data_IF_094002346627
#
_entry.id   IF_094002346627
#
_cell.length_a   1.000
_cell.length_b   1.000
_cell.length_c   1.000
_cell.angle_alpha   90.00
_cell.angle_beta   90.00
_cell.angle_gamma   90.00
#
_symmetry.space_group_name_H-M   'P 1'
#
loop_
_entity.id
_entity.type
_entity.pdbx_description
1 polymer ?
#
# COMPACT_ATOMS: atom_id res chain seq x y z
N UNK A 1 8.89 5.92 11.58
CA UNK A 1 10.19 6.08 10.72
C UNK A 1 10.50 5.07 9.66
N UNK A 2 10.32 5.37 8.45
CA UNK A 2 10.88 4.65 7.41
C UNK A 2 12.35 4.54 7.34
N UNK A 3 12.39 2.55 7.87
CA UNK A 3 13.46 2.33 7.58
C UNK A 3 14.14 1.83 6.04
N UNK A 4 15.50 2.70 5.82
CA UNK A 4 15.67 3.16 4.63
C UNK A 4 16.80 1.66 4.16
N UNK A 5 15.95 0.55 4.12
CA UNK A 5 17.48 -0.86 3.94
C UNK A 5 17.54 -0.01 2.45
N UNK A 6 18.76 -0.48 2.44
CA UNK A 6 19.52 -0.45 0.76
C UNK A 6 19.11 -2.12 0.75
N UNK A 7 18.23 -1.77 -0.44
CA UNK A 7 18.05 -3.72 -1.05
C UNK A 7 18.51 -3.20 -2.50
N UNK A 8 19.65 -3.68 -2.92
CA UNK A 8 20.52 -4.22 -4.06
C UNK A 8 20.11 -5.02 -5.23
N UNK A 9 19.47 -6.23 -4.40
CA UNK A 9 19.19 -7.57 -5.47
C UNK A 9 17.91 -8.01 -5.03
N UNK A 10 16.94 -8.42 -6.21
CA UNK A 10 15.83 -9.27 -6.41
C UNK A 10 16.06 -10.57 -6.79
N UNK A 11 16.00 -11.39 -6.19
CA UNK A 11 15.69 -13.08 -6.84
C UNK A 11 14.98 -13.05 -8.05
N UNK A 12 16.24 -13.77 -9.21
CA UNK A 12 15.28 -13.76 -10.08
C UNK A 12 14.05 -14.32 -9.74
N UNK A 13 13.40 -15.50 -9.17
CA UNK A 13 12.85 -16.12 -9.39
C UNK A 13 10.98 -15.08 -9.01
N UNK A 14 11.65 -14.21 -7.75
CA UNK A 14 10.67 -13.04 -7.12
C UNK A 14 10.45 -12.14 -8.62
N UNK A 15 11.15 -11.86 -9.38
CA UNK A 15 10.54 -10.80 -10.34
C UNK A 15 10.35 -11.68 -11.45
N UNK A 16 10.42 -13.10 -11.73
CA UNK A 16 9.25 -13.54 -12.61
C UNK A 16 8.02 -13.49 -11.97
N UNK A 17 8.29 -14.26 -10.67
CA UNK A 17 6.58 -14.26 -10.07
C UNK A 17 5.67 -13.22 -10.34
N UNK A 18 6.72 -12.04 -10.18
CA UNK A 18 6.08 -10.27 -9.81
C UNK A 18 5.25 -10.14 -11.64
N UNK A 19 6.37 -10.98 -12.59
CA UNK A 19 5.87 -10.30 -13.84
C UNK A 19 4.83 -11.47 -14.16
N UNK A 20 4.58 -12.46 -13.72
CA UNK A 20 3.44 -13.21 -13.77
C UNK A 20 2.16 -13.46 -13.55
N UNK A 21 2.05 -12.27 -12.13
CA UNK A 21 1.08 -12.40 -11.89
C UNK A 21 0.28 -10.68 -12.02
N UNK A 22 -0.90 -11.37 -12.33
CA UNK A 22 -1.97 -10.88 -12.89
C UNK A 22 -2.57 -9.39 -12.09
N UNK A 23 -2.34 -8.95 -11.08
CA UNK A 23 -2.55 -7.56 -10.48
C UNK A 23 -3.71 -6.85 -10.45
N UNK A 24 -4.83 -8.35 -9.98
CA UNK A 24 -6.26 -7.62 -9.79
C UNK A 24 -6.46 -6.42 -9.46
N UNK A 25 -5.45 -5.87 -8.42
CA UNK A 25 -5.85 -4.59 -7.76
C UNK A 25 -5.02 -3.52 -8.09
N UNK A 26 -4.83 -3.92 -9.53
CA UNK A 26 -4.09 -2.72 -10.11
C UNK A 26 -2.13 -2.77 -9.42
N UNK A 27 -1.51 -1.23 -10.39
CA UNK A 27 -0.34 -1.23 -10.20
C UNK A 27 -0.02 -0.44 -8.81
N UNK A 28 -1.35 -0.09 -8.09
CA UNK A 28 -1.22 -0.01 -6.68
C UNK A 28 -0.64 -1.56 -5.74
N UNK A 29 -1.34 -2.25 -5.70
CA UNK A 29 -1.41 -3.65 -5.52
C UNK A 29 0.38 -4.13 -5.58
N UNK A 30 0.58 -4.37 -6.67
CA UNK A 30 2.31 -4.13 -7.08
C UNK A 30 2.78 -3.52 -5.83
N UNK A 31 2.50 -1.73 -5.95
CA UNK A 31 3.69 -1.34 -5.27
C UNK A 31 3.13 -1.27 -3.82
N UNK A 32 2.02 -1.75 -3.01
CA UNK A 32 2.00 -2.55 -1.92
C UNK A 32 2.68 -3.80 -1.61
N UNK A 33 2.82 -5.12 -2.14
CA UNK A 33 3.37 -5.76 -2.36
C UNK A 33 5.17 -5.32 -2.13
N UNK A 34 5.74 -4.75 -2.98
CA UNK A 34 6.77 -4.44 -3.15
C UNK A 34 7.66 -3.58 -2.08
N UNK A 35 6.88 -2.50 -1.59
CA UNK A 35 6.99 -1.32 -0.23
C UNK A 35 7.33 -2.38 0.95
N UNK A 36 6.27 -3.71 1.18
CA UNK A 36 6.39 -4.60 1.87
C UNK A 36 7.65 -6.15 1.75
N UNK A 37 7.97 -6.06 0.67
CA UNK A 37 9.20 -6.93 0.04
C UNK A 37 10.23 -6.08 0.82
N UNK A 38 9.91 -4.84 0.82
CA UNK A 38 11.53 -4.03 1.06
C UNK A 38 11.59 -4.33 2.34
N UNK A 39 10.49 -3.78 3.31
CA UNK A 39 10.57 -3.78 4.80
C UNK A 39 10.78 -4.95 5.40
N UNK A 40 10.45 -6.41 4.73
CA UNK A 40 10.35 -7.35 5.02
C UNK A 40 11.70 -8.41 4.28
N UNK A 41 12.35 -7.99 3.42
CA UNK A 41 13.92 -8.46 3.15
C UNK A 41 15.31 -8.05 4.04
N UNK A 42 16.06 -9.57 4.30
CA UNK A 42 16.97 -9.38 5.14
C UNK A 42 18.21 -9.19 4.50
N UNK A 43 19.48 -8.78 4.86
CA UNK A 43 20.97 -9.23 3.64
C UNK A 43 20.87 -8.47 2.61
N UNK A 44 19.78 -7.34 2.88
CA UNK A 44 19.90 -6.40 0.73
C UNK A 44 19.12 -6.99 -0.46
N UNK A 45 18.69 -8.28 0.05
CA UNK A 45 17.85 -9.23 -0.68
C UNK A 45 16.39 -9.99 -0.59
N UNK A 46 15.26 -9.35 -1.76
CA UNK A 46 14.24 -10.11 -1.42
C UNK A 46 14.70 -11.26 -2.21
N UNK A 47 14.49 -12.30 -1.42
CA UNK A 47 14.18 -13.68 -1.64
C UNK A 47 12.45 -14.27 -1.75
N UNK A 48 12.06 -15.09 -2.43
CA UNK A 48 11.06 -15.65 -2.32
C UNK A 48 10.22 -15.82 -1.11
N UNK A 49 10.87 -16.45 0.05
CA UNK A 49 10.38 -16.77 1.17
C UNK A 49 9.43 -15.43 1.83
N UNK A 50 9.82 -14.06 1.22
CA UNK A 50 9.03 -12.65 1.62
C UNK A 50 7.83 -12.54 0.49
N UNK A 51 7.85 -13.32 0.03
CA UNK A 51 6.52 -13.19 -1.32
C UNK A 51 5.41 -13.58 -0.93
N UNK A 52 3.93 -13.08 -1.36
CA UNK A 52 2.86 -13.31 -1.04
C UNK A 52 2.67 -14.63 -1.42
N UNK A 53 2.00 -15.62 -0.54
CA UNK A 53 1.61 -16.94 -0.89
C UNK A 53 0.77 -16.95 -2.09
N UNK A 54 -0.10 -15.56 -2.62
CA UNK A 54 -1.22 -15.54 -3.89
C UNK A 54 -0.13 -15.49 -4.83
N UNK A 55 0.81 -14.91 -4.87
CA UNK A 55 1.50 -14.73 -5.84
C UNK A 55 2.85 -15.46 -6.05
N UNK A 56 3.29 -16.88 -5.11
CA UNK A 56 4.03 -18.12 -5.04
C UNK A 56 2.88 -18.64 -5.81
N UNK A 57 2.08 -18.99 -4.94
CA UNK A 57 0.73 -19.77 -5.81
C UNK A 57 0.25 -19.76 -6.90
N UNK A 58 0.38 -18.36 -7.67
CA UNK A 58 -0.31 -18.26 -8.98
C UNK A 58 0.39 -18.99 -10.01
N UNK A 59 1.24 -20.01 -9.37
CA UNK A 59 2.36 -21.06 -10.61
C UNK A 59 2.06 -22.20 -10.19
N UNK A 60 2.02 -22.57 -8.95
CA UNK A 60 1.46 -23.95 -8.57
C UNK A 60 0.15 -24.09 -8.22
N UNK A 61 -0.07 -25.18 -9.00
CA UNK A 61 -2.04 -25.86 -8.43
C UNK A 61 -2.17 -26.21 -7.24
N UNK A 62 -3.08 -25.54 -6.77
CA UNK A 62 -4.09 -25.89 -5.62
C UNK A 62 -3.22 -26.99 -4.62
N UNK A 63 -3.31 -26.63 -3.71
CA UNK A 63 -2.98 -27.35 -2.11
C UNK A 63 -2.08 -25.91 -0.91
N UNK A 64 -3.26 -25.89 0.00
CA UNK A 64 -2.66 -25.89 1.37
C UNK A 64 -3.51 -24.16 1.59
N UNK A 65 -5.01 -23.95 1.85
CA UNK A 65 -6.17 -23.28 1.39
C UNK A 65 -5.87 -21.90 2.93
N UNK A 66 -5.41 -22.39 3.59
CA UNK A 66 -5.34 -21.45 5.16
C UNK A 66 -4.42 -20.61 5.11
N UNK A 67 -2.92 -20.49 4.76
CA UNK A 67 -2.58 -19.61 5.49
C UNK A 67 -2.92 -18.13 4.17
N UNK A 68 -2.97 -18.49 2.79
CA UNK A 68 -3.57 -17.68 1.81
C UNK A 68 -4.35 -16.34 2.68
N UNK A 69 -5.32 -17.27 2.87
CA UNK A 69 -6.88 -16.47 3.16
C UNK A 69 -6.29 -15.70 4.12
N UNK A 70 -5.13 -15.31 5.15
CA UNK A 70 -4.90 -14.83 6.06
C UNK A 70 -3.93 -13.44 5.38
N UNK A 71 -3.37 -13.83 4.25
CA UNK A 71 -2.73 -12.11 3.91
C UNK A 71 -3.48 -11.83 2.96
N UNK A 72 -4.31 -12.17 2.05
CA UNK A 72 -5.37 -12.12 1.55
C UNK A 72 -6.21 -10.92 2.12
N UNK A 73 -6.57 -11.48 3.50
CA UNK A 73 -7.33 -10.68 4.47
C UNK A 73 -6.59 -9.54 4.99
N UNK A 74 -5.71 -9.59 4.94
CA UNK A 74 -4.78 -8.73 6.03
C UNK A 74 -4.51 -7.76 4.32
N UNK A 75 -4.28 -7.96 3.38
CA UNK A 75 -4.05 -6.89 2.20
C UNK A 75 -5.74 -6.36 2.05
N UNK A 76 -6.35 -6.73 2.12
CA UNK A 76 -8.39 -6.22 1.64
C UNK A 76 -8.00 -5.33 3.08
N UNK A 77 -7.75 -5.62 4.21
CA UNK A 77 -8.07 -4.58 5.49
C UNK A 77 -6.89 -3.54 5.41
N UNK A 78 -5.47 -3.76 4.87
CA UNK A 78 -5.01 -2.20 4.75
C UNK A 78 -5.63 -1.65 3.42
N UNK A 79 -6.00 -1.60 2.66
CA UNK A 79 -6.76 -0.98 1.67
C UNK A 79 -7.65 -0.53 1.96
N UNK A 80 -8.97 -1.45 2.58
CA UNK A 80 -9.95 -0.83 3.19
C UNK A 80 -9.62 0.04 4.31
N UNK A 81 -8.71 -0.02 5.50
CA UNK A 81 -7.80 1.27 6.07
C UNK A 81 -8.20 2.74 5.25
N UNK A 82 -6.95 2.05 4.20
CA UNK A 82 -6.52 3.33 3.26
C UNK A 82 -7.69 4.13 2.34
N UNK A 83 -8.55 3.52 1.91
CA UNK A 83 -9.54 3.68 1.38
C UNK A 83 -10.29 4.69 2.02
N UNK A 84 -11.22 3.81 3.51
CA UNK A 84 -11.46 4.69 4.66
C UNK A 84 -10.94 6.23 4.79
N UNK A 85 -9.76 6.23 5.07
CA UNK A 85 -8.72 7.51 5.31
C UNK A 85 -9.24 8.68 4.43
N UNK A 86 -8.83 7.66 2.71
CA UNK A 86 -8.71 8.59 1.94
C UNK A 86 -9.98 9.44 1.56
N UNK A 87 -11.35 8.48 2.08
CA UNK A 87 -12.33 8.92 2.37
C UNK A 87 -13.15 10.24 3.24
N UNK A 88 -12.71 10.27 4.20
CA UNK A 88 -12.51 11.07 5.80
C UNK A 88 -11.60 12.11 5.42
N UNK A 89 -10.82 12.02 4.79
CA UNK A 89 -9.99 13.07 4.42
C UNK A 89 -10.21 13.86 3.25
N UNK A 90 -10.87 14.01 2.45
CA UNK A 90 -11.39 13.89 1.06
C UNK A 90 -12.67 15.00 1.49
N UNK A 91 -13.52 14.30 2.69
CA UNK A 91 -15.03 14.70 3.00
C UNK A 91 -14.68 15.83 3.40
N UNK A 92 -13.67 15.29 4.62
CA UNK A 92 -13.23 17.02 5.50
C UNK A 92 -13.05 17.95 4.95
N UNK A 93 -11.65 17.71 3.76
CA UNK A 93 -11.30 19.21 2.79
C UNK A 93 -12.34 19.84 2.14
N UNK A 94 -13.42 18.91 1.67
CA UNK A 94 -14.53 19.35 0.75
C UNK A 94 -15.36 20.36 1.64
N UNK A 95 -15.79 20.13 2.96
CA UNK A 95 -16.35 20.76 4.11
C UNK A 95 -15.34 22.10 4.56
N UNK A 96 -14.34 22.26 4.04
CA UNK A 96 -13.66 23.14 4.99
C UNK A 96 -13.32 24.20 3.65
N UNK A 97 -13.35 23.77 2.30
CA UNK A 97 -13.00 24.27 1.20
C UNK A 97 -11.76 24.93 1.16
N UNK A 98 -10.91 23.48 1.04
CA UNK A 98 -9.41 22.78 1.10
C UNK A 98 -9.37 23.93 2.00
N UNK A 99 -9.34 24.56 3.37
CA UNK A 99 -8.70 24.49 4.49
C UNK A 99 -7.88 23.55 5.00
N UNK A 100 -6.98 23.43 4.84
CA UNK A 100 -5.89 22.04 5.24
C UNK A 100 -5.82 22.90 6.79
N UNK A 101 -5.61 24.09 7.48
CA UNK A 101 -5.01 24.13 8.75
C UNK A 101 -6.89 23.71 9.58
N UNK A 102 -7.66 23.80 9.08
CA UNK A 102 -9.44 23.80 9.39
C UNK A 102 -9.71 22.25 9.25
N UNK A 103 -9.24 21.69 8.10
CA UNK A 103 -9.36 20.29 8.38
C UNK A 103 -8.07 19.83 8.70
N UNK A 104 -7.33 19.83 9.25
CA UNK A 104 -6.73 19.20 10.20
C UNK A 104 -7.34 19.18 11.88
N UNK A 105 -7.48 20.12 12.07
CA UNK A 105 -8.48 20.23 13.06
C UNK A 105 -9.51 19.58 13.12
N UNK A 106 -10.09 19.52 12.21
CA UNK A 106 -11.65 18.85 12.63
C UNK A 106 -11.40 16.93 12.53
N UNK A 107 -10.41 16.79 11.42
CA UNK A 107 -9.54 15.40 12.10
C UNK A 107 -8.74 15.24 13.06
N UNK A 108 -8.30 16.30 13.97
CA UNK A 108 -7.91 16.18 15.60
C UNK A 108 -6.43 15.30 15.15
N UNK A 109 -5.87 15.86 14.13
CA UNK A 109 -4.40 15.23 13.69
C UNK A 109 -3.48 16.53 13.68
N UNK A 110 -2.18 16.67 13.46
CA UNK A 110 -1.06 17.86 13.28
C UNK A 110 -1.25 18.06 12.11
N UNK A 111 -1.10 19.53 11.83
CA UNK A 111 -0.92 19.61 10.17
C UNK A 111 -0.12 18.90 9.54
N UNK A 112 1.15 18.73 9.88
CA UNK A 112 2.14 17.87 9.39
C UNK A 112 1.43 16.40 9.27
N UNK A 113 0.88 15.46 9.85
CA UNK A 113 0.27 13.98 9.77
C UNK A 113 -0.27 14.63 8.33
N UNK A 114 -1.60 15.45 8.37
CA UNK A 114 -2.21 16.13 6.91
C UNK A 114 -1.47 16.14 5.99
N UNK A 115 -1.04 16.80 5.61
CA UNK A 115 0.27 16.96 4.90
C UNK A 115 1.34 15.76 4.31
N UNK A 116 1.60 14.58 5.10
CA UNK A 116 2.06 13.56 4.94
C UNK A 116 1.10 12.82 4.26
N UNK A 117 -0.20 12.54 4.78
CA UNK A 117 -1.22 11.82 4.07
C UNK A 117 -1.48 11.84 2.95
N UNK A 118 -1.54 13.51 2.43
CA UNK A 118 -2.20 13.84 1.42
C UNK A 118 -1.14 13.62 0.47
N UNK A 119 -0.02 13.89 0.55
CA UNK A 119 1.33 13.04 -0.26
C UNK A 119 1.38 11.58 -0.75
N UNK A 120 0.97 10.92 0.68
CA UNK A 120 1.11 9.49 0.56
C UNK A 120 -0.25 8.86 -0.35
N UNK A 121 -0.94 9.68 -0.32
CA UNK A 121 -2.17 9.24 -0.48
C UNK A 121 -2.37 9.45 -1.81
N UNK A 122 -1.92 10.22 -2.22
CA UNK A 122 -1.76 11.16 -3.66
C UNK A 122 -2.63 11.74 -3.64
N UNK A 123 -3.77 12.49 -2.85
CA UNK A 123 -4.97 13.47 -2.95
C UNK A 123 -4.51 14.84 -3.10
N UNK A 124 -4.47 15.09 -4.86
CA UNK A 124 -4.74 16.58 -5.73
C UNK A 124 -6.48 16.73 -5.24
N UNK A 125 -6.04 17.92 -4.76
CA UNK A 125 -7.47 18.45 -4.39
C UNK A 125 -7.30 20.08 -5.05
N UNK A 126 -7.55 20.08 -5.88
CA UNK A 126 -7.86 21.32 -7.15
C UNK A 126 -9.45 21.72 -6.46
N UNK A 127 -9.14 23.18 -5.79
CA UNK A 127 -10.87 24.30 -5.89
C UNK A 127 -11.42 24.20 -6.99
N UNK A 128 -11.36 23.74 -8.02
CA UNK A 128 -11.31 24.27 -9.34
C UNK A 128 -12.38 23.63 -9.90
N UNK A 129 -12.63 21.77 -9.68
CA UNK A 129 -13.12 21.20 -10.53
C UNK A 129 -14.56 21.11 -10.22
N UNK A 130 -15.37 22.03 -10.39
CA UNK A 130 -17.13 22.53 -10.95
C UNK A 130 -16.97 22.00 -12.40
#
# INVERSE_FOLDING_TARGET
MVNHKLIDKIAPEVMAMLLHYHWPGNVRELKNVVERLVVLADDNMITAQYLPLVIKNSNQKQGDNKITANFETLIRLEEAIIEAERRTIINVLTLTGNNKAKAAKMLRIPRSTLYYKLQKLNIVYDANSY
#
